data_IF_938532033270
#
_entry.id   IF_938532033270
#
_cell.length_a   1.000
_cell.length_b   1.000
_cell.length_c   1.000
_cell.angle_alpha   90.00
_cell.angle_beta   90.00
_cell.angle_gamma   90.00
#
_symmetry.space_group_name_H-M   'P 1'
#
loop_
_entity.id
_entity.type
_entity.pdbx_description
1 polymer ?
#
# COMPACT_ATOMS: atom_id res chain seq x y z
N UNK A 1 1.88 23.09 31.33
CA UNK A 1 1.21 23.04 29.91
C UNK A 1 2.58 22.27 29.14
N UNK A 2 2.24 21.21 28.78
CA UNK A 2 3.50 21.33 27.65
C UNK A 2 2.88 21.32 26.28
N UNK A 3 3.34 22.89 25.74
CA UNK A 3 3.23 23.09 24.03
C UNK A 3 3.47 22.19 22.86
N UNK A 4 2.13 21.53 22.79
CA UNK A 4 2.81 20.16 21.61
C UNK A 4 2.60 21.10 20.14
N UNK A 5 3.85 21.48 19.64
CA UNK A 5 3.94 21.76 18.63
C UNK A 5 3.68 20.32 17.24
N UNK A 6 2.36 20.28 16.42
CA UNK A 6 2.50 19.23 15.47
C UNK A 6 2.91 20.29 14.22
N UNK A 7 3.93 19.66 13.76
CA UNK A 7 4.59 20.14 12.10
C UNK A 7 4.06 18.92 11.42
N UNK A 8 3.35 19.40 9.29
CA UNK A 8 3.56 18.31 9.05
C UNK A 8 3.62 18.34 7.69
N UNK A 9 4.83 17.84 7.99
CA UNK A 9 5.01 18.11 6.30
C UNK A 9 4.78 16.84 5.39
N UNK A 10 4.94 16.88 3.72
CA UNK A 10 4.59 16.35 3.31
C UNK A 10 5.95 16.02 2.31
N UNK A 11 6.38 14.56 2.96
CA UNK A 11 7.77 14.24 1.85
C UNK A 11 7.15 13.60 0.87
N UNK A 12 7.18 13.73 -1.14
CA UNK A 12 7.43 13.22 -2.32
C UNK A 12 8.85 12.42 -2.33
N UNK A 13 8.15 11.85 -3.62
CA UNK A 13 9.55 10.91 -4.23
C UNK A 13 10.71 12.19 -4.90
N UNK A 14 10.46 13.35 -4.85
CA UNK A 14 10.79 15.03 -5.01
C UNK A 14 11.58 15.22 -4.13
N UNK A 15 11.51 15.55 -2.97
CA UNK A 15 11.59 15.87 -1.68
C UNK A 15 13.54 15.14 -1.39
N UNK A 16 14.28 16.13 -1.97
CA UNK A 16 15.37 16.24 -1.28
C UNK A 16 15.64 16.41 0.07
N UNK A 17 16.12 14.83 0.64
CA UNK A 17 16.62 15.08 2.31
C UNK A 17 18.26 14.78 2.31
N UNK A 18 18.55 15.40 2.97
CA UNK A 18 20.18 15.84 3.77
C UNK A 18 20.36 15.47 4.87
N UNK A 19 20.72 14.92 5.12
CA UNK A 19 21.63 14.22 6.44
C UNK A 19 22.87 14.65 7.59
N UNK A 20 22.71 15.23 8.36
CA UNK A 20 24.31 15.90 8.83
C UNK A 20 23.82 14.89 10.75
N UNK A 21 24.99 14.54 11.29
CA UNK A 21 25.16 14.05 12.28
C UNK A 21 26.48 14.63 13.30
N UNK A 22 25.58 15.20 14.48
CA UNK A 22 25.88 15.74 15.51
C UNK A 22 25.84 14.95 16.67
N UNK A 23 27.02 14.03 16.73
CA UNK A 23 26.75 12.80 18.36
C UNK A 23 26.08 12.12 18.36
N UNK A 24 25.13 12.26 19.26
CA UNK A 24 23.51 11.38 20.08
C UNK A 24 22.52 11.88 19.15
N UNK A 25 22.80 12.72 18.27
CA UNK A 25 21.93 13.41 17.19
C UNK A 25 22.07 13.43 15.99
N UNK A 26 21.08 12.88 15.25
CA UNK A 26 20.65 12.54 13.61
C UNK A 26 19.96 13.74 13.39
N UNK A 27 20.20 14.71 12.38
CA UNK A 27 19.05 15.44 11.94
C UNK A 27 19.16 15.32 10.33
N UNK A 28 18.01 15.17 10.17
CA UNK A 28 17.65 15.11 8.78
C UNK A 28 16.84 16.74 8.13
N UNK A 29 17.06 16.97 6.72
CA UNK A 29 16.57 18.98 6.27
C UNK A 29 16.13 17.70 5.02
N UNK A 30 14.82 18.97 4.94
CA UNK A 30 14.25 18.72 3.46
C UNK A 30 13.71 20.18 3.61
N UNK A 31 13.79 20.42 2.00
CA UNK A 31 12.75 21.69 1.58
C UNK A 31 11.50 21.41 1.56
N UNK A 32 10.70 22.67 2.19
CA UNK A 32 8.91 22.43 1.96
C UNK A 32 8.65 24.22 1.86
N UNK A 33 7.85 24.50 1.16
CA UNK A 33 7.64 26.10 0.51
C UNK A 33 8.37 27.05 0.53
N UNK A 34 9.90 26.67 0.33
CA UNK A 34 11.14 27.24 0.16
C UNK A 34 11.33 27.59 1.53
N UNK A 35 11.43 26.76 2.74
CA UNK A 35 12.03 26.76 4.27
C UNK A 35 12.51 25.51 4.02
N UNK A 36 13.77 25.43 4.91
CA UNK A 36 14.46 24.49 5.41
C UNK A 36 14.49 24.03 6.37
N UNK A 37 13.35 22.75 6.63
CA UNK A 37 12.87 22.14 7.59
C UNK A 37 13.97 21.24 8.04
N UNK A 38 14.81 21.01 9.25
CA UNK A 38 14.98 20.23 10.19
C UNK A 38 14.71 19.17 11.11
N UNK A 39 14.78 17.85 11.23
CA UNK A 39 14.05 17.58 12.21
C UNK A 39 14.99 16.44 12.71
N UNK A 40 15.12 16.57 13.88
CA UNK A 40 16.45 16.09 14.72
C UNK A 40 16.01 14.58 15.65
N UNK A 41 16.66 13.92 15.31
CA UNK A 41 16.32 12.81 15.83
C UNK A 41 17.63 12.35 16.93
N UNK A 42 17.05 11.64 18.44
CA UNK A 42 18.26 10.88 18.89
C UNK A 42 17.97 9.59 18.50
N UNK A 43 19.11 8.53 18.88
CA UNK A 43 18.74 7.17 18.74
C UNK A 43 17.41 6.17 19.36
N UNK A 44 16.85 7.07 20.44
CA UNK A 44 15.65 6.40 20.58
C UNK A 44 14.49 6.71 19.83
N UNK A 45 14.29 7.73 19.41
CA UNK A 45 13.92 8.15 18.59
C UNK A 45 13.82 7.51 16.83
N UNK A 46 15.04 7.25 16.32
CA UNK A 46 15.19 6.23 15.03
C UNK A 46 15.35 4.99 15.38
N UNK A 47 14.81 4.48 16.57
CA UNK A 47 14.55 2.89 16.59
C UNK A 47 13.03 3.08 16.47
N UNK A 48 12.72 3.80 17.32
CA UNK A 48 11.08 4.10 17.41
C UNK A 48 10.47 3.99 16.51
N UNK A 49 11.01 5.01 15.49
CA UNK A 49 10.78 5.19 14.31
C UNK A 49 10.95 3.88 12.69
N UNK A 50 12.15 3.40 13.57
CA UNK A 50 12.09 2.30 12.82
C UNK A 50 11.40 0.75 12.82
N UNK A 51 10.73 0.52 14.50
CA UNK A 51 9.81 -0.20 14.62
C UNK A 51 8.51 0.29 14.40
N UNK A 52 8.22 1.87 14.03
CA UNK A 52 6.92 1.56 12.93
C UNK A 52 7.27 1.70 11.74
N UNK A 53 8.02 1.86 11.09
CA UNK A 53 8.34 1.33 9.65
C UNK A 53 8.02 -0.19 9.50
N UNK A 54 8.73 -0.82 10.23
CA UNK A 54 8.68 -2.02 10.09
C UNK A 54 6.69 -2.60 10.72
N UNK A 55 5.98 -1.99 11.33
CA UNK A 55 4.67 -2.55 11.35
C UNK A 55 3.85 -2.15 9.83
N UNK A 56 4.18 -0.99 9.73
CA UNK A 56 3.50 -0.21 8.33
C UNK A 56 4.08 -1.41 7.15
N UNK A 57 5.06 -2.09 7.10
CA UNK A 57 5.60 -3.16 5.73
C UNK A 57 4.32 -4.18 6.46
N UNK A 58 4.52 -4.62 7.42
CA UNK A 58 3.95 -5.67 7.83
C UNK A 58 2.33 -5.46 7.70
N UNK A 59 1.78 -4.68 7.82
CA UNK A 59 0.24 -4.00 7.78
C UNK A 59 0.27 -4.12 5.73
N UNK A 60 1.35 -3.37 5.43
CA UNK A 60 1.12 -3.49 4.01
C UNK A 60 1.17 -5.15 3.13
N UNK A 61 2.36 -5.78 3.94
CA UNK A 61 2.20 -7.79 3.29
C UNK A 61 0.68 -7.71 3.65
N UNK A 62 0.17 -7.88 5.21
CA UNK A 62 -1.19 -8.59 5.36
C UNK A 62 -2.57 -8.31 4.36
N UNK A 63 -2.55 -6.90 4.50
CA UNK A 63 -3.39 -6.54 3.38
C UNK A 63 -3.51 -6.47 1.69
N UNK A 64 -2.33 -6.91 1.32
CA UNK A 64 -2.28 -7.30 0.00
C UNK A 64 -2.43 -8.89 -0.15
N UNK A 65 -1.85 -9.68 0.79
CA UNK A 65 -2.38 -11.21 0.95
C UNK A 65 -4.07 -11.41 0.61
N UNK A 66 -4.86 -10.38 1.99
CA UNK A 66 -6.26 -10.08 1.78
C UNK A 66 -6.73 -10.17 0.96
N UNK A 67 -6.00 -9.29 -0.36
CA UNK A 67 -6.54 -8.62 -1.20
C UNK A 67 -6.37 -9.81 -2.18
N UNK A 68 -5.23 -10.14 -2.21
CA UNK A 68 -4.68 -11.61 -3.18
C UNK A 68 -6.24 -12.60 -3.04
N UNK A 69 -6.75 -12.85 -2.10
CA UNK A 69 -7.35 -14.19 -1.47
C UNK A 69 -8.70 -13.75 -1.70
N UNK A 70 -9.07 -12.53 -1.43
CA UNK A 70 -10.13 -12.03 -2.65
C UNK A 70 -10.75 -12.16 -3.50
N UNK A 71 -9.52 -11.69 -4.23
CA UNK A 71 -9.19 -11.87 -6.23
C UNK A 71 -9.56 -13.35 -6.50
N UNK A 72 -8.77 -14.04 -5.60
CA UNK A 72 -8.68 -15.22 -5.88
C UNK A 72 -10.50 -16.77 -5.72
N UNK A 73 -10.88 -15.92 -4.42
CA UNK A 73 -12.48 -16.55 -4.71
C UNK A 73 -13.22 -15.71 -5.26
N UNK A 74 -13.21 -15.04 -6.03
CA UNK A 74 -13.74 -14.14 -7.14
C UNK A 74 -13.70 -14.88 -8.15
N UNK A 75 -12.58 -14.62 -8.56
CA UNK A 75 -12.33 -16.00 -9.98
C UNK A 75 -13.04 -17.40 -9.78
N UNK A 76 -13.07 -17.81 -8.96
CA UNK A 76 -13.17 -19.38 -8.13
C UNK A 76 -14.78 -19.36 -8.40
N UNK A 77 -15.88 -18.13 -7.96
CA UNK A 77 -17.22 -18.37 -7.74
C UNK A 77 -17.25 -17.59 -9.17
N UNK A 78 -16.77 -16.91 -10.34
CA UNK A 78 -16.89 -16.94 -11.71
C UNK A 78 -16.66 -18.17 -12.88
N UNK A 79 -15.76 -18.71 -12.09
CA UNK A 79 -15.22 -20.49 -13.51
C UNK A 79 -16.82 -21.14 -12.92
N UNK A 80 -17.55 -21.26 -11.03
CA UNK A 80 -18.84 -21.99 -11.13
C UNK A 80 -19.45 -21.72 -11.68
N UNK A 81 -19.86 -20.25 -12.08
CA UNK A 81 -20.75 -20.12 -12.66
C UNK A 81 -20.52 -19.91 -14.38
N UNK A 82 -19.63 -20.65 -14.79
CA UNK A 82 -19.59 -20.64 -15.91
C UNK A 82 -19.99 -22.34 -16.78
N UNK A 83 -20.20 -22.40 -15.39
CA UNK A 83 -20.50 -24.47 -15.62
C UNK A 83 -21.61 -24.70 -15.45
N UNK A 84 -22.83 -23.44 -15.14
CA UNK A 84 -23.85 -23.75 -15.18
C UNK A 84 -24.43 -23.84 -16.62
N UNK A 85 -24.91 -25.29 -16.72
CA UNK A 85 -25.05 -25.88 -18.13
C UNK A 85 -26.77 -24.50 -18.18
N UNK A 86 -26.92 -23.71 -19.20
CA UNK A 86 -28.10 -22.97 -19.67
C UNK A 86 -28.78 -24.37 -20.33
N UNK A 87 -29.78 -24.63 -19.01
CA UNK A 87 -30.95 -25.90 -19.26
C UNK A 87 -31.63 -24.99 -20.73
N UNK A 88 -31.01 -25.56 -22.12
CA UNK A 88 -31.72 -25.56 -23.36
C UNK A 88 -33.06 -26.22 -22.98
N UNK A 89 -34.21 -25.28 -22.44
CA UNK A 89 -35.76 -25.79 -22.17
C UNK A 89 -36.06 -25.52 -23.09
N UNK A 90 -36.04 -26.54 -24.42
CA UNK A 90 -36.65 -26.66 -25.41
C UNK A 90 -37.49 -25.68 -26.29
N UNK A 91 -37.29 -25.15 -27.90
CA UNK A 91 -37.60 -25.64 -28.90
C UNK A 91 -36.79 -25.99 -29.90
N UNK A 92 -36.96 -27.24 -30.41
CA UNK A 92 -36.07 -27.79 -32.01
C UNK A 92 -35.72 -27.00 -32.81
N UNK A 93 -34.64 -26.64 -33.02
CA UNK A 93 -33.38 -27.08 -34.19
C UNK A 93 -32.44 -26.86 -33.91
N UNK A 94 -31.63 -27.63 -34.11
CA UNK A 94 -30.31 -27.81 -34.01
C UNK A 94 -29.18 -26.93 -34.97
N UNK A 95 -28.84 -25.72 -34.60
CA UNK A 95 -27.86 -25.26 -35.84
C UNK A 95 -26.67 -26.15 -35.62
N UNK A 96 -25.78 -26.99 -35.72
CA UNK A 96 -24.87 -26.71 -36.26
C UNK A 96 -23.95 -25.45 -37.03
N UNK A 97 -22.66 -25.31 -36.26
CA UNK A 97 -22.10 -24.50 -36.98
C UNK A 97 -20.57 -24.96 -37.56
N UNK A 98 -20.81 -25.37 -38.70
CA UNK A 98 -19.52 -25.66 -39.20
C UNK A 98 -18.57 -24.89 -39.55
N UNK A 99 -17.61 -24.55 -38.71
CA UNK A 99 -16.41 -23.61 -39.02
C UNK A 99 -15.55 -23.73 -40.26
N UNK A 100 -15.48 -23.44 -41.11
CA UNK A 100 -14.44 -23.46 -42.35
C UNK A 100 -13.55 -22.46 -42.36
#
# INVERSE_FOLDING_TARGET
>A
MKLSHSFTANITKETYVSSYNNGNNQSCSFFENGETVTINFNTDCLHQVRETIKALQQIYQSLSQQRQQQITNEIEQLNTHSLIPVSLSNNGKSHTVEIG
#
